data_IF_178131949766
#
_entry.id   IF_178131949766
#
_cell.length_a   1.000
_cell.length_b   1.000
_cell.length_c   1.000
_cell.angle_alpha   90.00
_cell.angle_beta   90.00
_cell.angle_gamma   90.00
#
_symmetry.space_group_name_H-M   'P 1'
#
loop_
_entity.id
_entity.type
_entity.pdbx_description
1 polymer ?
#
# COMPACT_ATOMS: atom_id res chain seq x y z
N UNK A 1 19.48 -4.59 36.48
CA UNK A 1 20.11 -5.69 35.35
C UNK A 1 18.89 -6.36 34.90
N UNK A 2 18.66 -5.79 33.50
CA UNK A 2 17.84 -6.37 32.56
C UNK A 2 18.69 -6.15 31.40
N UNK A 3 17.99 -8.10 30.96
CA UNK A 3 18.46 -8.53 30.01
C UNK A 3 18.61 -7.62 28.69
N UNK A 4 19.35 -7.97 28.23
CA UNK A 4 20.02 -7.10 26.56
C UNK A 4 20.13 -8.27 25.69
N UNK A 5 18.68 -8.79 25.29
CA UNK A 5 18.51 -9.83 24.16
C UNK A 5 17.46 -9.78 23.64
N UNK A 6 17.09 -8.40 22.55
CA UNK A 6 16.04 -9.29 20.94
C UNK A 6 16.80 -8.08 20.30
N UNK A 7 17.20 -9.18 18.75
CA UNK A 7 17.96 -8.47 17.91
C UNK A 7 17.48 -7.17 16.92
N UNK A 8 18.13 -6.20 16.83
CA UNK A 8 17.98 -4.65 15.83
C UNK A 8 18.25 -5.91 14.74
N UNK A 9 16.83 -5.67 14.10
CA UNK A 9 16.56 -5.60 12.13
C UNK A 9 15.18 -5.78 12.38
N UNK A 10 14.38 -4.11 12.03
CA UNK A 10 13.39 -4.34 10.97
C UNK A 10 12.61 -3.40 11.29
N UNK A 11 13.00 -2.11 10.71
CA UNK A 11 11.98 -0.89 10.69
C UNK A 11 10.87 -1.00 9.67
N UNK A 12 9.62 -0.20 9.63
CA UNK A 12 8.98 0.16 8.99
C UNK A 12 8.55 1.56 8.07
N UNK A 13 8.64 0.89 6.86
CA UNK A 13 8.03 1.33 5.41
C UNK A 13 6.45 1.54 5.34
N UNK A 14 6.05 0.62 6.04
CA UNK A 14 4.87 0.02 5.84
C UNK A 14 3.63 0.36 5.07
N UNK A 15 3.26 1.50 5.80
CA UNK A 15 2.37 3.04 6.13
C UNK A 15 2.37 3.03 3.98
N UNK A 16 3.20 3.86 3.90
CA UNK A 16 3.46 4.37 2.40
C UNK A 16 2.97 2.90 1.61
N UNK A 17 3.07 1.90 1.58
CA UNK A 17 2.90 0.84 1.27
C UNK A 17 1.51 0.34 0.58
N UNK A 18 0.54 0.26 2.12
CA UNK A 18 -0.80 0.68 2.46
C UNK A 18 -1.71 1.89 1.74
N UNK A 19 -0.84 2.93 1.42
CA UNK A 19 -1.60 4.06 1.23
C UNK A 19 -1.79 4.52 -0.30
N UNK A 20 -0.77 3.65 -1.11
CA UNK A 20 -0.59 4.10 -2.44
C UNK A 20 -1.60 3.42 -3.61
N UNK A 21 -2.53 2.29 -2.85
CA UNK A 21 -3.29 1.14 -3.76
C UNK A 21 -4.74 1.33 -3.29
N UNK A 22 -4.94 1.87 -2.23
CA UNK A 22 -6.28 2.22 -1.58
C UNK A 22 -6.93 4.14 -1.46
N UNK A 23 -8.03 4.07 -1.73
CA UNK A 23 -8.68 5.75 -1.75
C UNK A 23 -8.38 5.99 0.02
N UNK A 24 -7.86 6.90 0.56
CA UNK A 24 -7.95 7.31 1.75
C UNK A 24 -7.84 8.63 2.03
N UNK A 25 -7.91 9.28 3.37
CA UNK A 25 -8.28 10.33 3.66
C UNK A 25 -7.11 10.93 4.51
N UNK A 26 -5.96 9.90 4.60
CA UNK A 26 -4.74 10.74 5.56
C UNK A 26 -3.59 8.78 4.89
N UNK A 27 -2.31 9.52 5.38
CA UNK A 27 -1.11 8.46 5.64
C UNK A 27 -0.26 8.52 6.98
N UNK A 28 -1.46 7.58 8.10
CA UNK A 28 -0.83 7.34 8.94
C UNK A 28 0.69 6.96 9.30
N UNK A 29 1.74 8.00 9.75
CA UNK A 29 3.02 7.60 9.92
C UNK A 29 3.17 7.33 11.16
N UNK A 30 3.05 5.53 11.62
CA UNK A 30 3.66 5.11 12.95
C UNK A 30 4.33 4.77 13.61
N UNK A 31 5.21 5.95 13.70
CA UNK A 31 6.77 6.28 13.44
C UNK A 31 7.17 5.69 14.85
N UNK A 32 5.80 5.27 16.45
CA UNK A 32 6.07 4.86 17.49
C UNK A 32 6.67 3.07 17.82
N UNK A 33 6.44 2.43 16.50
CA UNK A 33 6.86 0.81 16.07
C UNK A 33 8.01 1.05 16.04
N UNK A 34 8.77 2.01 14.89
CA UNK A 34 10.14 1.97 14.57
C UNK A 34 10.86 2.74 15.73
N UNK A 35 10.64 3.65 16.14
CA UNK A 35 11.34 4.39 17.46
C UNK A 35 10.35 3.98 18.89
N UNK A 36 10.76 2.98 19.54
CA UNK A 36 9.53 3.21 20.61
C UNK A 36 9.85 3.73 22.00
N UNK A 37 11.19 4.17 21.79
CA UNK A 37 11.71 5.30 22.48
C UNK A 37 11.21 6.84 22.09
N UNK A 38 10.63 7.15 21.34
CA UNK A 38 9.93 7.99 20.32
C UNK A 38 8.92 8.86 21.49
N UNK A 39 9.02 10.02 21.64
CA UNK A 39 8.43 10.85 22.38
C UNK A 39 8.16 12.31 21.50
N UNK A 40 7.09 12.37 20.56
CA UNK A 40 6.88 13.22 20.14
C UNK A 40 6.70 15.07 20.20
N UNK A 41 5.93 14.72 21.92
CA UNK A 41 6.17 16.06 22.20
C UNK A 41 7.99 16.78 23.15
N UNK A 42 8.76 16.19 22.55
CA UNK A 42 9.90 16.03 22.76
C UNK A 42 10.85 16.69 21.91
N UNK A 43 11.09 18.03 21.94
CA UNK A 43 12.04 18.84 20.54
C UNK A 43 13.11 18.06 20.42
N UNK A 44 13.88 18.08 21.41
CA UNK A 44 15.05 16.64 21.54
C UNK A 44 15.33 15.85 20.97
N UNK A 45 14.30 14.87 20.60
CA UNK A 45 14.10 13.58 20.11
C UNK A 45 13.69 13.87 18.75
N UNK A 46 13.33 14.82 17.93
CA UNK A 46 12.72 15.43 16.36
C UNK A 46 13.98 15.30 15.78
N UNK A 47 15.27 15.87 16.02
CA UNK A 47 16.36 15.49 15.47
C UNK A 47 17.31 14.11 15.33
N UNK A 48 16.70 13.50 16.47
CA UNK A 48 17.19 11.99 16.46
C UNK A 48 16.14 11.36 15.68
N UNK A 49 14.68 12.11 15.26
CA UNK A 49 14.14 10.60 14.57
C UNK A 49 14.70 11.26 13.20
N UNK A 50 14.84 12.49 12.55
CA UNK A 50 15.26 12.99 11.87
C UNK A 50 16.26 12.23 10.89
N UNK A 51 17.31 12.06 11.99
CA UNK A 51 18.50 11.65 11.43
C UNK A 51 18.51 10.00 11.43
N UNK A 52 17.65 9.81 12.35
CA UNK A 52 16.95 8.15 12.45
C UNK A 52 16.37 7.51 10.81
N UNK A 53 15.53 8.60 10.27
CA UNK A 53 14.36 8.56 8.61
C UNK A 53 15.62 8.83 8.08
N UNK A 54 16.74 9.88 7.79
CA UNK A 54 17.57 10.11 6.58
C UNK A 54 18.95 8.77 6.74
N UNK A 55 18.99 8.40 7.80
CA UNK A 55 20.58 7.65 7.54
C UNK A 55 20.03 6.10 7.65
N UNK A 56 18.49 5.39 8.00
CA UNK A 56 18.11 4.13 8.29
C UNK A 56 17.00 4.13 7.23
N UNK A 57 16.11 4.99 6.80
CA UNK A 57 14.87 4.59 6.48
C UNK A 57 14.64 5.40 4.53
N UNK A 58 15.50 6.23 4.34
CA UNK A 58 15.84 7.12 3.39
C UNK A 58 16.41 6.60 2.43
N UNK A 59 17.75 5.71 2.81
CA UNK A 59 18.42 4.49 1.72
C UNK A 59 17.15 3.74 1.47
N UNK A 60 16.35 2.47 2.18
CA UNK A 60 15.71 1.81 2.10
C UNK A 60 14.57 1.92 1.06
N UNK A 61 14.13 3.37 1.61
CA UNK A 61 12.87 4.06 0.29
C UNK A 61 13.28 3.86 -0.99
N UNK A 62 14.41 4.64 -0.66
CA UNK A 62 15.19 4.70 -2.39
C UNK A 62 15.55 3.92 -3.20
N UNK A 63 15.48 2.88 -2.22
CA UNK A 63 16.01 1.62 -2.91
C UNK A 63 14.75 0.65 -3.58
N UNK A 64 13.56 0.95 -3.18
CA UNK A 64 11.88 0.43 -3.83
C UNK A 64 12.01 1.64 -5.14
N UNK A 65 12.11 1.07 -6.28
CA UNK A 65 12.01 1.66 -7.32
C UNK A 65 10.94 1.21 -8.41
N UNK A 66 10.07 0.03 -7.84
CA UNK A 66 9.36 -0.60 -8.83
C UNK A 66 8.30 -1.42 -7.36
N UNK A 67 6.75 -1.84 -8.00
CA UNK A 67 5.77 -2.16 -7.54
C UNK A 67 6.25 -3.49 -6.99
N UNK A 68 7.21 -3.96 -7.48
CA UNK A 68 7.59 -5.56 -7.45
C UNK A 68 9.10 -5.78 -6.28
N UNK A 69 9.74 -4.51 -5.97
CA UNK A 69 10.72 -4.18 -5.32
C UNK A 69 9.66 -3.68 -3.48
N UNK A 70 8.72 -2.93 -3.68
CA UNK A 70 7.81 -2.60 -2.77
C UNK A 70 7.21 -3.86 -2.40
N UNK A 71 6.73 -5.01 -3.28
CA UNK A 71 6.29 -6.22 -2.85
C UNK A 71 6.99 -6.77 -1.86
N UNK A 72 8.80 -7.09 -2.66
CA UNK A 72 9.47 -8.00 -2.01
C UNK A 72 9.78 -7.34 -0.33
N UNK A 73 10.12 -5.82 -0.27
CA UNK A 73 10.03 -5.08 0.45
C UNK A 73 9.41 -5.05 1.68
N UNK A 74 8.11 -5.53 1.32
CA UNK A 74 6.82 -5.57 2.67
C UNK A 74 6.95 -7.13 2.59
N UNK A 75 7.25 -8.30 1.90
CA UNK A 75 7.03 -9.41 2.34
C UNK A 75 8.43 -10.04 3.71
N UNK A 76 9.24 -9.10 3.36
CA UNK A 76 10.22 -9.37 4.66
C UNK A 76 10.25 -8.39 5.46
N UNK A 77 9.48 -7.90 6.19
CA UNK A 77 9.06 -7.22 6.92
C UNK A 77 7.65 -7.28 7.61
N UNK A 78 7.72 -6.75 8.91
CA UNK A 78 6.30 -7.06 10.11
C UNK A 78 4.77 -7.12 9.46
N UNK A 79 5.51 -6.04 8.26
CA UNK A 79 3.87 -5.80 7.35
C UNK A 79 3.49 -6.62 6.41
N UNK A 80 3.69 -7.81 6.57
CA UNK A 80 3.53 -8.54 5.26
C UNK A 80 2.36 -9.18 5.43
N UNK A 81 1.45 -9.52 7.08
CA UNK A 81 0.32 -9.40 7.03
C UNK A 81 -0.74 -8.81 6.41
N UNK A 82 -0.34 -7.50 6.43
CA UNK A 82 -1.51 -6.38 6.06
C UNK A 82 -1.44 -6.34 4.60
N UNK A 83 -0.06 -6.49 3.86
CA UNK A 83 -0.80 -6.54 2.28
C UNK A 83 -1.36 -7.89 1.56
N UNK A 84 -0.94 -8.69 2.62
CA UNK A 84 -1.19 -10.35 2.18
C UNK A 84 -2.70 -11.17 2.59
N UNK A 85 -2.73 -10.64 3.66
CA UNK A 85 -3.63 -11.02 4.20
C UNK A 85 -5.40 -10.55 4.46
N UNK A 86 -5.26 -9.44 3.67
CA UNK A 86 -7.21 -8.84 3.62
C UNK A 86 -6.74 -8.88 1.30
N UNK A 87 -7.91 -9.89 1.57
CA UNK A 87 -8.40 -9.68 0.24
C UNK A 87 -8.35 -8.45 -0.57
N UNK A 88 -8.80 -6.95 0.00
CA UNK A 88 -8.94 -5.82 -0.58
C UNK A 88 -7.80 -5.69 -1.07
N UNK A 89 -6.91 -5.26 -0.21
CA UNK A 89 -5.43 -5.09 -0.88
C UNK A 89 -4.71 -6.31 -1.40
N UNK A 90 -4.74 -7.50 -1.49
CA UNK A 90 -4.28 -8.44 -2.46
C UNK A 90 -4.66 -8.79 -3.77
N UNK A 91 -5.95 -7.91 -3.74
CA UNK A 91 -6.62 -7.79 -5.29
C UNK A 91 -5.99 -6.81 -5.99
N UNK A 92 -5.51 -5.69 -5.70
CA UNK A 92 -4.94 -4.68 -6.26
C UNK A 92 -3.20 -4.92 -6.13
N UNK A 93 -3.06 -5.30 -5.36
CA UNK A 93 -1.23 -5.53 -5.30
C UNK A 93 -1.63 -6.43 -6.73
N UNK A 94 -2.28 -7.94 -6.76
CA UNK A 94 -1.73 -8.74 -7.75
C UNK A 94 -2.45 -8.03 -9.26
N UNK A 95 -3.44 -7.61 -9.34
CA UNK A 95 -3.99 -6.75 -10.34
C UNK A 95 -2.57 -5.65 -10.79
N UNK A 96 -1.86 -4.78 -10.08
CA UNK A 96 -1.30 -4.08 -10.35
C UNK A 96 0.02 -4.84 -11.04
N UNK A 97 0.66 -6.40 -10.24
CA UNK A 97 1.51 -7.05 -10.68
C UNK A 97 1.44 -7.37 -11.99
N UNK A 98 0.43 -7.55 -13.25
CA UNK A 98 -0.07 -8.33 -13.74
C UNK A 98 -0.51 -9.58 -13.57
N UNK A 99 -0.46 -9.75 -12.02
CA UNK A 99 -1.31 -11.32 -11.75
C UNK A 99 -2.40 -11.48 -11.77
N UNK A 100 -3.34 -11.16 -13.18
CA UNK A 100 -4.79 -11.11 -13.21
C UNK A 100 -5.42 -12.34 -13.03
N UNK A 101 -4.68 -13.47 -13.28
CA UNK A 101 -5.92 -14.41 -12.76
C UNK A 101 -5.52 -14.75 -11.35
N UNK A 102 -4.62 -14.59 -10.79
CA UNK A 102 -4.79 -14.21 -8.79
C UNK A 102 -5.52 -13.28 -8.68
N UNK A 103 -5.54 -12.39 -8.82
CA UNK A 103 -6.60 -10.61 -8.89
C UNK A 103 -8.11 -10.92 -8.62
N UNK A 104 -8.34 -12.26 -10.23
CA UNK A 104 -9.44 -12.46 -10.59
C UNK A 104 -10.01 -13.35 -9.14
N UNK A 105 -9.11 -14.36 -9.16
CA UNK A 105 -9.68 -15.14 -8.32
C UNK A 105 -10.15 -14.58 -6.83
N UNK A 106 -9.38 -13.64 -6.25
CA UNK A 106 -9.82 -13.24 -4.97
C UNK A 106 -10.98 -11.93 -5.58
N UNK A 107 -10.76 -11.80 -6.13
CA UNK A 107 -11.70 -11.05 -6.62
C UNK A 107 -13.55 -11.53 -6.91
N UNK A 108 -13.73 -12.84 -7.20
CA UNK A 108 -14.49 -13.57 -7.84
C UNK A 108 -15.04 -14.07 -6.17
N UNK A 109 -14.07 -14.15 -5.29
CA UNK A 109 -14.55 -15.07 -3.63
C UNK A 109 -14.95 -13.89 -3.16
N UNK A 110 -15.12 -12.60 -3.49
CA UNK A 110 -15.36 -11.48 -2.49
C UNK A 110 -16.48 -10.46 -2.67
N UNK A 111 -16.84 -11.20 -4.08
CA UNK A 111 -17.74 -9.55 -5.05
C UNK A 111 -19.12 -9.93 -4.11
N UNK A 112 -19.61 -10.69 -3.19
CA UNK A 112 -20.80 -10.93 -3.20
C UNK A 112 -20.50 -10.00 -1.68
N UNK A 113 -19.33 -10.00 -0.88
CA UNK A 113 -19.18 -9.00 0.08
C UNK A 113 -19.07 -7.43 -0.39
N UNK A 114 -18.49 -6.81 -1.08
CA UNK A 114 -18.27 -5.76 -1.73
C UNK A 114 -19.07 -5.15 -2.40
N UNK A 115 -20.20 -5.88 -3.21
CA UNK A 115 -21.61 -5.11 -3.64
C UNK A 115 -22.50 -5.31 -2.81
N UNK A 116 -22.33 -5.62 -1.37
CA UNK A 116 -23.22 -5.64 -0.55
C UNK A 116 -23.56 -4.73 0.08
N UNK A 117 -24.75 -4.24 0.78
CA UNK A 117 -25.20 -2.71 1.03
C UNK A 117 -25.20 -3.05 2.57
N UNK A 118 -24.55 -3.13 3.44
CA UNK A 118 -23.73 -3.52 4.13
C UNK A 118 -24.21 -2.36 5.05
N UNK A 119 -24.95 -2.60 6.14
CA UNK A 119 -25.28 -1.27 7.29
C UNK A 119 -24.48 -0.75 8.10
N UNK A 120 -23.31 -1.47 8.35
CA UNK A 120 -22.59 -0.80 8.92
C UNK A 120 -21.41 -0.25 8.33
N UNK A 121 -21.63 -0.06 7.29
CA UNK A 121 -20.20 0.44 6.55
C UNK A 121 -20.57 1.85 6.60
N UNK A 122 -19.23 2.43 6.74
CA UNK A 122 -19.27 4.62 6.91
C UNK A 122 -19.27 5.08 5.00
N UNK A 123 -19.23 5.76 4.76
CA UNK A 123 -19.24 6.18 3.44
C UNK A 123 -18.20 5.85 2.96
N UNK A 124 -16.87 5.78 3.17
CA UNK A 124 -15.42 5.58 2.94
C UNK A 124 -15.17 3.98 2.51
N UNK A 125 -15.61 3.10 3.54
CA UNK A 125 -16.37 1.88 3.16
C UNK A 125 -16.50 1.94 1.95
N UNK A 126 -18.02 2.18 2.11
CA UNK A 126 -18.82 2.03 0.61
C UNK A 126 -17.83 2.53 -0.14
N UNK A 127 -17.36 3.10 -0.56
CA UNK A 127 -16.50 4.11 -1.46
C UNK A 127 -15.28 3.20 -2.05
N UNK A 128 -14.63 2.49 -1.17
CA UNK A 128 -13.59 1.53 -1.27
C UNK A 128 -14.38 -0.12 -1.89
N UNK A 129 -15.28 -0.29 -1.05
CA UNK A 129 -16.16 -1.50 -1.86
C UNK A 129 -16.77 -1.31 -3.08
N UNK A 130 -17.25 -0.52 -3.11
CA UNK A 130 -17.46 -0.01 -4.77
C UNK A 130 -16.16 0.28 -5.99
N UNK A 131 -15.24 0.94 -5.28
CA UNK A 131 -14.13 0.37 -6.11
C UNK A 131 -13.11 -0.86 -6.47
N UNK A 132 -13.67 -1.57 -5.40
CA UNK A 132 -13.30 -3.21 -5.74
C UNK A 132 -14.26 -3.41 -6.86
N UNK A 133 -15.46 -3.73 -6.51
CA UNK A 133 -16.42 -4.17 -7.71
C UNK A 133 -16.12 -3.92 -9.06
N UNK A 134 -16.00 -2.67 -9.20
CA UNK A 134 -15.38 -1.94 -10.44
C UNK A 134 -13.89 -2.45 -11.14
N UNK A 135 -13.19 -2.65 -10.60
CA UNK A 135 -12.18 -3.78 -9.95
C UNK A 135 -12.28 -5.21 -10.71
N UNK A 136 -13.36 -5.56 -10.05
CA UNK A 136 -13.40 -6.57 -10.57
C UNK A 136 -14.73 -6.93 -11.77
N UNK A 137 -15.02 -6.05 -12.12
CA UNK A 137 -15.38 -6.06 -13.59
C UNK A 137 -14.94 -5.75 -14.47
N UNK A 138 -13.74 -4.71 -14.25
CA UNK A 138 -12.50 -4.74 -15.24
C UNK A 138 -11.60 -6.45 -15.66
N UNK A 139 -11.46 -6.85 -14.37
CA UNK A 139 -10.66 -8.14 -13.99
C UNK A 139 -11.32 -9.28 -14.68
N UNK A 140 -12.76 -9.06 -14.62
CA UNK A 140 -13.52 -10.31 -15.98
C UNK A 140 -13.89 -10.06 -17.11
N UNK A 141 -13.40 -8.52 -17.42
CA UNK A 141 -13.40 -8.50 -18.91
C UNK A 141 -11.97 -8.76 -19.43
N UNK A 142 -10.91 -8.50 -18.72
CA UNK A 142 -9.56 -8.95 -19.07
C UNK A 142 -9.17 -7.68 -19.74
N UNK A 143 -9.85 -6.38 -19.44
CA UNK A 143 -9.30 -5.61 -19.96
C UNK A 143 -8.32 -4.55 -19.35
N UNK A 144 -6.82 -4.57 -19.83
CA UNK A 144 -5.63 -4.61 -18.85
C UNK A 144 -5.61 -2.98 -19.00
N UNK A 145 -5.86 -2.28 -20.03
CA UNK A 145 -6.05 -0.73 -20.45
C UNK A 145 -7.20 -0.02 -19.09
N UNK A 146 -8.11 -1.26 -19.07
CA UNK A 146 -8.92 -0.34 -17.97
C UNK A 146 -8.73 -0.53 -16.24
N UNK A 147 -7.91 -1.70 -16.76
CA UNK A 147 -7.06 -1.90 -15.03
C UNK A 147 -6.16 -1.09 -14.99
N UNK A 148 -5.23 -0.88 -16.02
CA UNK A 148 -3.98 0.47 -15.41
C UNK A 148 -4.83 1.70 -15.27
N UNK A 149 -5.55 1.94 -16.02
CA UNK A 149 -6.23 3.16 -15.90
C UNK A 149 -7.36 3.31 -14.57
N UNK A 150 -7.65 2.92 -14.25
CA UNK A 150 -8.41 2.49 -12.86
C UNK A 150 -7.44 2.62 -11.62
N UNK A 151 -5.91 1.96 -11.60
CA UNK A 151 -4.91 2.13 -10.48
C UNK A 151 -4.41 3.48 -10.74
N UNK A 152 -4.60 4.03 -11.69
CA UNK A 152 -3.97 5.20 -11.88
C UNK A 152 -4.75 6.30 -11.34
N UNK A 153 -6.25 6.61 -12.06
CA UNK A 153 -7.28 7.29 -11.12
C UNK A 153 -7.33 6.85 -9.69
N UNK A 154 -6.88 5.95 -9.18
CA UNK A 154 -7.10 5.93 -8.06
C UNK A 154 -5.51 6.48 -7.13
N UNK A 155 -4.66 6.23 -7.56
CA UNK A 155 -3.56 6.97 -7.22
C UNK A 155 -3.37 8.27 -7.22
N UNK A 156 -3.92 8.84 -8.22
CA UNK A 156 -4.05 10.00 -8.75
C UNK A 156 -4.91 11.13 -7.58
N UNK A 157 -5.96 10.27 -7.25
CA UNK A 157 -6.85 10.47 -6.47
C UNK A 157 -6.06 10.79 -4.88
N UNK A 158 -5.29 9.65 -5.05
CA UNK A 158 -4.94 9.41 -3.53
C UNK A 158 -3.81 10.28 -3.19
N UNK A 159 -3.28 10.69 -4.21
CA UNK A 159 -2.41 11.81 -4.43
C UNK A 159 -2.73 13.15 -3.82
N UNK A 160 -3.89 13.36 -5.09
CA UNK A 160 -4.76 15.22 -4.59
C UNK A 160 -4.83 15.37 -3.20
N UNK A 161 -5.42 14.18 -2.65
CA UNK A 161 -6.13 14.20 -1.42
C UNK A 161 -5.10 14.81 -0.14
N UNK A 162 -3.99 13.84 -0.24
CA UNK A 162 -2.71 13.74 0.28
C UNK A 162 -1.71 15.27 0.25
N UNK A 163 -2.25 16.18 -1.13
CA UNK A 163 -1.21 17.35 -1.53
C UNK A 163 -0.10 17.22 -1.79
N UNK A 164 -0.11 15.87 -2.12
CA UNK A 164 1.60 15.09 -2.38
C UNK A 164 2.03 15.60 -4.19
N UNK A 165 1.08 16.65 -4.55
CA UNK A 165 0.95 16.74 -5.98
C UNK A 165 2.48 17.09 -6.82
N UNK A 166 3.18 17.66 -6.05
CA UNK A 166 4.54 18.71 -6.17
C UNK A 166 5.78 17.73 -6.49
N UNK A 167 5.49 16.26 -5.52
CA UNK A 167 6.23 15.47 -5.51
C UNK A 167 6.28 14.04 -6.16
N UNK A 168 5.04 14.09 -6.62
CA UNK A 168 4.35 12.48 -7.33
C UNK A 168 4.85 12.69 -8.94
N UNK A 169 5.42 11.22 -9.00
CA UNK A 169 5.30 10.55 -10.46
C UNK A 169 4.35 9.37 -10.86
N UNK A 170 3.88 9.21 -11.39
CA UNK A 170 2.76 8.32 -11.99
C UNK A 170 3.61 7.06 -11.74
N UNK A 171 2.79 5.91 -11.08
CA UNK A 171 3.82 4.59 -10.65
C UNK A 171 3.80 4.10 -12.34
N UNK A 172 5.45 3.14 -12.81
CA UNK A 172 4.53 2.85 -13.67
C UNK A 172 4.33 1.06 -13.18
N UNK A 173 3.22 0.48 -13.40
CA UNK A 173 2.60 -0.87 -13.21
C UNK A 173 2.99 -1.44 -13.85
N UNK A 174 3.55 -2.55 -13.31
CA UNK A 174 4.08 -3.79 -13.97
C UNK A 174 2.95 -4.82 -15.15
N UNK A 175 1.75 -3.84 -15.08
CA UNK A 175 0.56 -4.96 -15.92
C UNK A 175 0.66 -4.03 -17.12
N UNK A 176 1.35 -2.92 -17.12
CA UNK A 176 1.32 -2.20 -18.43
C UNK A 176 2.74 -2.55 -19.22
N UNK A 177 3.45 -3.73 -18.89
CA UNK A 177 3.96 -4.07 -20.02
C UNK A 177 4.13 -4.90 -20.43
N UNK A 178 3.98 -5.16 -21.84
CA UNK A 178 4.31 -6.44 -22.21
C UNK A 178 4.80 -7.44 -21.66
N UNK A 179 3.90 -9.15 -21.43
CA UNK A 179 4.53 -10.23 -21.28
C UNK A 179 5.62 -10.09 -21.94
N UNK A 180 7.38 -10.63 -21.41
CA UNK A 180 8.30 -10.41 -22.04
C UNK A 180 8.26 -12.15 -22.58
N UNK A 181 8.03 -12.77 -23.65
CA UNK A 181 7.97 -13.83 -24.24
C UNK A 181 9.71 -14.29 -23.78
#
# INVERSE_FOLDING_TARGET
MLDRTSGAATTAVSSVVWHLFEFQTSIPLIWKQAFPWLDLSRSDQLESLFDGIERIFLPQLRAVQTVGDLVAYVDRHWARHRLFDTPETKVIVDAALGRLGEARAVADANIVRWSSNNRRWDDVDRQQMSCLANLHDCLVSGDIDAIARLLHEWEAATVKHNKLEGLWEPTPFPLEKPATS
#
